data_IF_005828000628
#
_entry.id   IF_005828000628
#
_cell.length_a   1.000
_cell.length_b   1.000
_cell.length_c   1.000
_cell.angle_alpha   90.00
_cell.angle_beta   90.00
_cell.angle_gamma   90.00
#
_symmetry.space_group_name_H-M   'P 1'
#
loop_
_entity.id
_entity.type
_entity.pdbx_description
1 polymer ?
#
# COMPACT_ATOMS: atom_id res chain seq x y z
N UNK A 1 24.67 -10.77 39.32
CA UNK A 1 23.67 -10.04 38.62
C UNK A 1 24.09 -10.49 36.74
N UNK A 2 23.30 -10.71 36.04
CA UNK A 2 23.55 -10.49 34.44
C UNK A 2 22.32 -9.67 34.74
N UNK A 3 22.35 -8.55 33.43
CA UNK A 3 22.08 -7.60 33.27
C UNK A 3 22.61 -7.17 31.74
N UNK A 4 22.32 -7.57 30.99
CA UNK A 4 21.80 -6.56 29.47
C UNK A 4 20.21 -6.93 28.55
N UNK A 5 19.50 -5.97 27.96
CA UNK A 5 19.26 -4.68 28.85
C UNK A 5 18.42 -3.81 27.54
N UNK A 6 17.70 -3.05 28.52
CA UNK A 6 17.22 -1.84 27.54
C UNK A 6 17.42 -1.54 26.51
N UNK A 7 18.25 -2.05 25.67
CA UNK A 7 18.68 -1.60 24.03
C UNK A 7 18.95 -1.70 22.66
N UNK A 8 18.14 -3.29 22.89
CA UNK A 8 18.08 -3.98 21.86
C UNK A 8 17.82 -3.63 20.58
N UNK A 9 18.83 -2.81 19.25
CA UNK A 9 18.51 -3.10 17.98
C UNK A 9 18.78 -4.12 17.07
N UNK A 10 17.72 -4.46 16.71
CA UNK A 10 17.75 -6.02 15.67
C UNK A 10 17.90 -5.68 14.29
N UNK A 11 19.15 -5.22 13.67
CA UNK A 11 19.28 -5.30 12.40
C UNK A 11 19.44 -6.65 12.11
N UNK A 12 17.84 -7.45 11.69
CA UNK A 12 17.71 -8.58 11.03
C UNK A 12 17.34 -8.19 9.77
N UNK A 13 17.94 -8.43 8.71
CA UNK A 13 17.45 -8.53 7.13
C UNK A 13 18.51 -9.74 6.40
N UNK A 14 18.17 -10.97 6.13
CA UNK A 14 18.84 -11.74 5.45
C UNK A 14 17.72 -12.74 4.79
N UNK A 15 16.41 -12.56 5.48
CA UNK A 15 15.29 -13.24 3.93
C UNK A 15 14.90 -12.25 3.25
N UNK A 16 15.43 -10.55 3.01
CA UNK A 16 14.80 -9.40 2.70
C UNK A 16 14.81 -9.52 1.10
N UNK A 17 16.06 -10.53 0.31
CA UNK A 17 16.04 -10.12 -1.00
C UNK A 17 14.89 -11.21 -1.53
N UNK A 18 14.30 -12.65 -1.12
CA UNK A 18 13.03 -12.94 -1.94
C UNK A 18 11.85 -12.85 -1.50
N UNK A 19 11.75 -11.94 -0.15
CA UNK A 19 10.56 -11.39 0.14
C UNK A 19 10.05 -10.38 -0.80
N UNK A 20 11.48 -9.59 -1.28
CA UNK A 20 11.44 -8.69 -2.04
C UNK A 20 11.43 -8.72 -3.47
N UNK A 21 11.53 -10.17 -3.82
CA UNK A 21 11.57 -10.41 -5.26
C UNK A 21 10.04 -10.77 -5.30
N UNK A 22 9.34 -11.53 -4.19
CA UNK A 22 8.07 -11.79 -4.31
C UNK A 22 7.57 -10.39 -4.62
N UNK A 23 7.52 -9.49 -3.96
CA UNK A 23 6.35 -8.26 -3.70
C UNK A 23 6.79 -7.75 -5.15
N UNK A 24 8.46 -7.52 -5.24
CA UNK A 24 8.27 -6.96 -6.86
C UNK A 24 7.64 -7.76 -8.06
N UNK A 25 7.15 -8.59 -8.14
CA UNK A 25 6.87 -9.47 -8.94
C UNK A 25 5.13 -9.69 -8.70
N UNK A 26 4.68 -9.36 -8.30
CA UNK A 26 3.46 -9.47 -7.33
C UNK A 26 3.44 -8.17 -8.01
N UNK A 27 3.60 -6.91 -7.18
CA UNK A 27 3.20 -5.42 -7.78
C UNK A 27 3.45 -5.15 -9.18
N UNK A 28 4.19 -5.85 -10.00
CA UNK A 28 4.54 -5.86 -11.85
C UNK A 28 3.68 -6.55 -12.35
N UNK A 29 2.78 -7.83 -11.68
CA UNK A 29 1.50 -8.14 -12.24
C UNK A 29 0.93 -7.25 -11.79
N UNK A 30 -0.09 -6.33 -11.02
CA UNK A 30 -0.97 -5.71 -10.57
C UNK A 30 -0.92 -4.64 -11.71
N UNK A 31 0.56 -3.65 -11.55
CA UNK A 31 0.83 -2.53 -11.97
C UNK A 31 0.60 -2.81 -13.94
N UNK A 32 1.32 -3.65 -14.69
CA UNK A 32 0.89 -3.91 -15.74
C UNK A 32 -0.48 -4.30 -16.20
N UNK A 33 -0.89 -4.95 -15.70
CA UNK A 33 -2.43 -5.51 -15.88
C UNK A 33 -3.36 -4.30 -15.95
N UNK A 34 -3.29 -3.46 -14.79
CA UNK A 34 -4.14 -2.26 -15.06
C UNK A 34 -3.34 -1.48 -16.27
N UNK A 35 -2.37 -1.28 -16.70
CA UNK A 35 -1.56 -0.40 -17.31
C UNK A 35 -2.50 -0.53 -18.61
N UNK A 36 -2.59 -2.27 -18.93
CA UNK A 36 -3.59 -2.89 -20.12
C UNK A 36 -4.69 -2.25 -20.21
N UNK A 37 -5.57 -2.27 -19.48
CA UNK A 37 -6.85 -2.29 -18.15
C UNK A 37 -7.14 -0.86 -19.10
N UNK A 38 -6.17 0.26 -18.69
CA UNK A 38 -6.38 2.01 -18.58
C UNK A 38 -6.21 2.19 -19.87
N UNK A 39 -5.62 1.47 -20.88
CA UNK A 39 -5.35 1.98 -22.21
C UNK A 39 -6.50 2.06 -22.82
N UNK A 40 -7.72 1.28 -22.29
CA UNK A 40 -9.11 1.31 -23.55
C UNK A 40 -9.82 2.68 -22.41
N UNK A 41 -9.43 3.57 -21.39
CA UNK A 41 -10.25 4.14 -21.00
C UNK A 41 -9.85 5.72 -21.64
N UNK A 42 -10.23 6.60 -21.64
CA UNK A 42 -10.12 8.14 -21.54
C UNK A 42 -11.10 9.19 -20.74
N UNK A 43 -10.49 10.17 -20.27
CA UNK A 43 -10.72 10.60 -18.94
C UNK A 43 -11.15 12.10 -19.72
N UNK A 44 -12.65 12.62 -19.74
CA UNK A 44 -13.07 13.83 -20.73
C UNK A 44 -13.76 14.49 -19.49
N UNK A 45 -13.08 15.52 -19.41
CA UNK A 45 -13.79 16.85 -18.30
C UNK A 45 -15.51 16.91 -18.47
N UNK A 46 -15.93 17.23 -17.58
CA UNK A 46 -17.52 17.51 -17.13
C UNK A 46 -18.15 18.43 -17.49
N UNK A 47 -17.32 19.65 -17.19
CA UNK A 47 -17.19 20.90 -17.19
C UNK A 47 -16.86 21.64 -18.32
N UNK A 48 -16.61 21.02 -19.84
CA UNK A 48 -16.86 21.91 -20.95
C UNK A 48 -15.64 22.11 -22.02
N UNK A 49 -14.74 21.97 -21.44
CA UNK A 49 -13.74 22.87 -22.00
C UNK A 49 -13.25 21.43 -23.08
N UNK A 50 -13.90 20.17 -23.14
CA UNK A 50 -13.91 19.52 -24.32
C UNK A 50 -12.26 18.29 -24.15
N UNK A 51 -11.14 18.64 -23.47
CA UNK A 51 -9.74 17.94 -23.66
C UNK A 51 -10.24 16.53 -23.02
N UNK A 52 -9.98 15.60 -23.84
CA UNK A 52 -9.88 14.14 -23.19
C UNK A 52 -8.40 14.24 -22.67
N UNK A 53 -8.51 13.19 -22.09
CA UNK A 53 -7.06 12.88 -21.02
C UNK A 53 -6.59 11.40 -21.45
N UNK A 54 -5.76 10.83 -21.95
CA UNK A 54 -5.50 9.13 -21.59
C UNK A 54 -4.93 9.17 -20.31
N UNK A 55 -5.54 8.06 -19.73
CA UNK A 55 -5.29 7.84 -18.40
C UNK A 55 -3.76 6.54 -18.39
N UNK A 56 -2.75 7.00 -18.14
CA UNK A 56 -1.36 6.21 -17.80
C UNK A 56 -0.99 6.10 -16.35
N UNK A 57 -0.49 4.92 -16.32
CA UNK A 57 0.37 4.32 -15.04
C UNK A 57 2.19 5.08 -15.59
N UNK A 58 2.15 6.01 -14.19
CA UNK A 58 4.09 6.18 -14.68
C UNK A 58 4.36 5.95 -13.35
N UNK A 59 5.25 5.49 -13.03
CA UNK A 59 6.19 5.65 -11.42
C UNK A 59 5.15 5.39 -10.41
N UNK A 60 4.63 4.38 -10.46
CA UNK A 60 3.08 4.07 -9.53
C UNK A 60 2.30 5.09 -9.45
N UNK A 61 1.92 6.06 -10.34
CA UNK A 61 1.27 7.47 -10.50
C UNK A 61 0.14 7.03 -11.37
N UNK A 62 -0.86 7.18 -11.69
CA UNK A 62 -2.31 7.26 -12.59
C UNK A 62 -2.17 8.91 -12.97
N UNK A 63 -1.50 9.23 -14.09
CA UNK A 63 -1.90 10.56 -14.54
C UNK A 63 -2.65 10.89 -15.86
N UNK A 64 -3.26 11.75 -16.06
CA UNK A 64 -3.80 12.39 -17.04
C UNK A 64 -3.10 12.98 -17.91
N UNK A 65 -2.57 13.01 -19.28
CA UNK A 65 -1.78 13.29 -20.45
C UNK A 65 -2.45 13.39 -21.18
N UNK A 66 -2.77 14.52 -21.65
CA UNK A 66 -3.06 15.28 -23.08
C UNK A 66 -1.66 15.58 -24.09
N UNK A 67 -1.99 16.32 -25.06
CA UNK A 67 -0.80 17.11 -25.94
C UNK A 67 -0.51 18.30 -25.08
N UNK A 68 -0.63 18.80 -24.15
CA UNK A 68 -0.65 20.32 -23.51
C UNK A 68 -0.05 20.09 -21.96
N UNK A 69 -0.94 19.09 -20.90
CA UNK A 69 -0.76 19.15 -19.92
C UNK A 69 -0.70 17.55 -19.35
N UNK A 70 -0.30 17.28 -18.52
CA UNK A 70 0.02 16.20 -17.67
C UNK A 70 -0.33 16.02 -16.37
N UNK A 71 -1.71 15.35 -15.71
CA UNK A 71 -1.77 16.03 -14.24
C UNK A 71 -2.09 15.06 -13.18
N UNK A 72 -1.08 14.24 -12.41
CA UNK A 72 -1.37 13.70 -11.65
C UNK A 72 -2.58 13.27 -10.94
N UNK A 73 -3.71 12.17 -10.90
CA UNK A 73 -4.73 12.14 -10.59
C UNK A 73 -4.42 11.26 -8.77
N UNK A 74 -3.82 9.73 -9.07
CA UNK A 74 -3.37 9.12 -7.63
C UNK A 74 -1.99 8.49 -7.88
N UNK A 75 -1.39 7.90 -6.68
CA UNK A 75 -0.54 6.91 -6.09
C UNK A 75 -0.52 6.11 -6.02
N UNK A 76 -0.29 4.96 -6.31
CA UNK A 76 -0.56 3.19 -5.98
C UNK A 76 0.30 2.88 -5.09
N UNK A 77 -0.33 2.40 -4.20
CA UNK A 77 1.17 1.63 -3.69
C UNK A 77 0.62 -0.02 -2.85
N UNK A 78 1.15 -1.08 -3.69
CA UNK A 78 1.12 -2.36 -3.81
C UNK A 78 1.38 -3.20 -2.48
N UNK A 79 0.58 -3.87 -1.80
CA UNK A 79 1.16 -4.56 -0.23
C UNK A 79 1.10 -6.43 -0.62
N UNK A 80 1.67 -6.72 -0.02
CA UNK A 80 2.47 -8.34 -0.46
C UNK A 80 2.40 -8.94 1.22
N UNK A 81 2.03 -8.40 2.11
CA UNK A 81 1.82 -8.82 3.65
C UNK A 81 0.29 -8.72 3.98
N UNK A 82 -0.24 -9.48 5.16
CA UNK A 82 -1.86 -9.72 5.28
C UNK A 82 -1.84 -8.64 6.31
N UNK A 83 -2.64 -7.88 6.13
CA UNK A 83 -2.75 -6.30 7.12
C UNK A 83 -1.73 -5.48 7.05
N UNK A 84 -1.57 -5.29 5.96
CA UNK A 84 -0.62 -4.37 5.95
C UNK A 84 -0.31 -3.13 5.62
N UNK A 85 -1.81 -2.22 5.64
CA UNK A 85 -1.95 -1.02 5.39
C UNK A 85 -1.38 -0.40 6.33
N UNK A 86 -0.09 0.60 5.80
CA UNK A 86 1.00 1.54 7.05
C UNK A 86 0.65 2.77 6.55
N UNK A 87 -0.59 3.08 7.25
CA UNK A 87 -1.68 4.49 7.01
C UNK A 87 -0.58 5.62 7.12
N UNK A 88 0.59 5.77 8.28
CA UNK A 88 1.54 6.66 8.28
C UNK A 88 2.25 6.96 7.14
N UNK A 89 2.17 5.85 6.57
CA UNK A 89 3.43 6.09 4.98
C UNK A 89 2.34 7.19 3.70
N UNK A 90 1.39 5.91 3.96
CA UNK A 90 -0.22 6.33 2.68
C UNK A 90 -0.02 8.08 3.20
N UNK A 91 -0.59 8.38 4.54
CA UNK A 91 -1.31 9.82 4.69
C UNK A 91 0.56 11.01 4.06
N UNK A 92 1.18 10.37 4.59
CA UNK A 92 2.91 10.94 4.11
C UNK A 92 2.83 11.48 2.94
N UNK A 93 2.73 10.88 1.64
CA UNK A 93 2.46 10.40 0.48
C UNK A 93 1.41 11.18 -0.09
N UNK A 94 0.19 10.94 0.58
CA UNK A 94 -0.92 12.28 -0.18
C UNK A 94 -0.47 13.39 0.42
N UNK A 95 -0.03 13.67 1.72
CA UNK A 95 -0.13 15.62 2.11
C UNK A 95 1.35 15.69 1.19
N UNK A 96 2.30 15.04 0.71
CA UNK A 96 3.75 15.52 0.24
C UNK A 96 3.05 15.45 -1.39
N UNK A 97 2.45 14.85 -1.77
CA UNK A 97 2.01 15.05 -3.36
C UNK A 97 0.69 15.64 -3.42
N UNK A 98 0.04 16.15 -2.60
CA UNK A 98 -1.39 16.83 -3.14
C UNK A 98 -2.41 16.17 -3.69
N UNK A 99 -2.08 14.79 -4.02
CA UNK A 99 -3.13 13.63 -4.54
C UNK A 99 -3.78 12.17 -3.75
N UNK A 100 -4.68 11.87 -3.94
CA UNK A 100 -5.01 10.70 -3.18
C UNK A 100 -3.98 9.54 -3.69
N UNK A 101 -3.97 9.33 -2.14
CA UNK A 101 -3.08 7.51 -2.30
C UNK A 101 -3.99 6.20 -2.54
N UNK A 102 -3.67 5.17 -3.46
CA UNK A 102 -4.44 4.05 -3.28
C UNK A 102 -3.69 3.13 -2.88
N UNK A 103 -3.99 2.51 -1.62
CA UNK A 103 -3.21 1.29 -0.96
C UNK A 103 -4.25 0.07 -1.28
N UNK A 104 -3.46 -0.39 -2.09
CA UNK A 104 -4.04 -2.16 -2.18
C UNK A 104 -3.38 -3.46 -1.95
N UNK A 105 -3.78 -3.91 -0.93
CA UNK A 105 -3.80 -5.26 -0.14
C UNK A 105 -4.01 -6.59 -1.30
N UNK A 106 -2.83 -6.91 -1.63
CA UNK A 106 -3.03 -8.64 -2.46
C UNK A 106 -3.71 -9.44 -2.09
N UNK A 107 -3.25 -9.61 -0.73
CA UNK A 107 -3.74 -10.61 -0.05
C UNK A 107 -4.87 -11.13 0.43
N UNK A 108 -5.45 -9.66 0.87
CA UNK A 108 -7.03 -9.27 1.01
C UNK A 108 -8.03 -8.96 -0.22
N UNK A 109 -7.10 -8.30 -1.19
CA UNK A 109 -7.60 -7.56 -2.69
C UNK A 109 -8.40 -6.47 -2.26
N UNK A 110 -8.42 -5.86 -0.99
CA UNK A 110 -8.95 -4.78 -0.31
C UNK A 110 -8.41 -3.42 -1.12
N UNK A 111 -8.58 -2.87 -1.27
CA UNK A 111 -8.44 -1.39 -2.33
C UNK A 111 -8.54 0.18 -0.86
N UNK A 112 -7.99 0.77 -0.45
CA UNK A 112 -7.93 1.70 0.73
C UNK A 112 -7.48 3.39 -0.33
N UNK A 113 -8.81 4.14 -0.06
CA UNK A 113 -8.63 4.90 -0.28
C UNK A 113 -8.00 6.43 0.83
N UNK A 114 -6.63 6.47 0.62
CA UNK A 114 -6.00 8.02 1.50
C UNK A 114 -6.17 9.63 0.88
N UNK A 115 -7.17 10.15 0.93
CA UNK A 115 -7.68 10.99 0.68
C UNK A 115 -6.94 12.15 1.67
N UNK A 116 -7.02 13.55 0.84
CA UNK A 116 -6.35 14.58 2.37
C UNK A 116 -6.79 14.64 3.55
N UNK A 117 -8.38 15.02 4.10
CA UNK A 117 -8.96 14.49 4.72
C UNK A 117 -8.49 13.42 6.03
N UNK A 118 -8.26 12.23 5.60
CA UNK A 118 -7.67 10.94 6.53
C UNK A 118 -6.67 11.41 6.58
N UNK A 119 -5.65 11.37 5.72
CA UNK A 119 -4.00 11.92 5.86
C UNK A 119 -3.65 13.39 6.86
N UNK A 120 -4.59 14.09 7.19
CA UNK A 120 -3.80 15.37 7.67
C UNK A 120 -4.26 14.82 9.14
N UNK A 121 -5.33 13.97 9.91
CA UNK A 121 -5.66 13.37 11.13
C UNK A 121 -4.63 12.49 11.24
N UNK A 122 -4.52 11.59 10.50
CA UNK A 122 -3.43 10.45 10.92
C UNK A 122 -2.22 11.25 10.99
N UNK A 123 -1.43 12.32 10.44
CA UNK A 123 -0.28 12.81 10.67
C UNK A 123 -0.38 13.97 12.04
N UNK A 124 -1.20 14.22 12.16
CA UNK A 124 -1.11 15.16 13.39
C UNK A 124 -1.63 14.15 14.65
N UNK A 125 -2.55 13.13 14.68
CA UNK A 125 -2.23 11.61 15.45
C UNK A 125 -1.03 11.45 15.54
N UNK A 126 0.30 10.93 14.81
CA UNK A 126 1.24 10.81 14.47
C UNK A 126 2.42 11.92 15.36
N UNK A 127 2.27 13.36 15.26
CA UNK A 127 3.08 14.46 15.65
C UNK A 127 2.25 14.59 16.91
N UNK A 128 1.31 14.45 17.62
CA UNK A 128 0.94 14.19 18.94
C UNK A 128 1.82 13.11 19.72
N UNK A 129 2.02 12.12 18.83
CA UNK A 129 2.61 10.45 19.63
C UNK A 129 4.22 10.74 19.51
N UNK A 130 4.22 11.27 18.33
CA UNK A 130 5.96 11.63 18.23
C UNK A 130 6.45 12.64 19.46
N UNK A 131 5.70 14.16 20.17
CA UNK A 131 5.55 14.43 20.88
C UNK A 131 5.52 13.51 22.32
N UNK A 132 4.94 13.55 22.43
CA UNK A 132 4.61 12.43 23.65
C UNK A 132 6.04 11.23 23.93
N UNK A 133 6.29 10.57 22.95
CA UNK A 133 7.67 10.05 23.21
C UNK A 133 8.81 10.31 23.43
N UNK A 134 9.03 12.22 22.58
CA UNK A 134 10.03 12.97 23.04
C UNK A 134 9.86 13.36 24.35
N UNK A 135 8.73 13.57 25.22
CA UNK A 135 8.40 13.67 26.57
C UNK A 135 8.99 12.02 27.23
N UNK A 136 8.87 11.20 27.21
CA UNK A 136 9.11 9.75 27.74
C UNK A 136 10.62 9.59 27.81
N UNK A 137 11.16 10.30 26.48
CA UNK A 137 12.96 9.77 26.02
C UNK A 137 13.44 11.11 27.01
N UNK A 138 13.27 11.99 27.87
CA UNK A 138 13.49 12.75 28.25
C UNK A 138 13.53 12.73 29.80
N UNK A 139 12.29 11.73 30.30
CA UNK A 139 11.77 11.32 31.74
C UNK A 139 12.75 9.73 31.75
N UNK A 140 12.98 9.49 31.05
CA UNK A 140 13.97 7.74 30.93
C UNK A 140 13.01 6.71 31.17
N UNK A 141 11.40 7.41 30.51
CA UNK A 141 10.34 5.75 31.05
C UNK A 141 10.93 5.33 29.03
N UNK A 142 10.47 4.13 29.39
CA UNK A 142 10.34 3.28 27.57
C UNK A 142 9.27 2.38 27.64
N UNK A 143 8.26 2.24 26.62
CA UNK A 143 7.32 1.35 26.36
C UNK A 143 8.15 0.02 25.54
N UNK A 144 7.60 -0.91 26.85
CA UNK A 144 7.93 -2.16 25.97
C UNK A 144 7.14 -2.86 24.74
N UNK A 145 8.58 -3.27 24.23
CA UNK A 145 8.24 -3.52 22.95
C UNK A 145 7.54 -5.66 22.69
N UNK A 146 6.41 -5.80 22.54
CA UNK A 146 6.14 -6.99 22.29
C UNK A 146 6.43 -8.13 21.60
N UNK A 147 6.87 -7.83 20.38
CA UNK A 147 7.40 -9.04 19.49
C UNK A 147 9.14 -9.16 20.26
N UNK A 148 9.64 -7.68 20.62
CA UNK A 148 10.87 -8.00 21.13
C UNK A 148 10.82 -9.28 22.37
N UNK A 149 9.80 -8.83 23.16
CA UNK A 149 9.99 -9.88 24.76
C UNK A 149 9.72 -11.24 24.54
N UNK A 150 9.19 -11.56 22.78
CA UNK A 150 9.42 -13.04 22.32
C UNK A 150 11.12 -13.72 22.59
N UNK A 151 11.66 -12.93 22.30
CA UNK A 151 12.94 -13.25 21.62
C UNK A 151 14.10 -13.27 22.50
N UNK A 152 13.82 -12.43 24.16
CA UNK A 152 13.94 -12.13 25.30
C UNK A 152 14.61 -13.23 25.99
N UNK A 153 15.89 -13.49 26.26
CA UNK A 153 16.70 -14.29 26.98
C UNK A 153 16.23 -14.72 28.62
N UNK A 154 15.69 -13.70 28.92
CA UNK A 154 15.13 -13.89 30.23
C UNK A 154 13.60 -14.25 30.68
N UNK A 155 13.83 -15.30 30.70
CA UNK A 155 12.71 -16.38 30.80
C UNK A 155 11.93 -16.15 32.06
N UNK A 156 12.14 -15.45 33.09
CA UNK A 156 11.54 -14.79 33.85
C UNK A 156 10.81 -13.37 34.16
N UNK A 157 11.38 -12.59 33.05
CA UNK A 157 10.30 -11.42 33.10
C UNK A 157 8.62 -11.94 32.46
N UNK A 158 7.90 -11.11 33.93
CA UNK A 158 6.60 -11.16 33.77
C UNK A 158 5.91 -10.53 31.95
N UNK A 159 6.69 -9.88 31.03
CA UNK A 159 6.40 -9.65 29.84
C UNK A 159 6.88 -10.76 28.98
N UNK A 160 7.72 -11.83 28.95
CA UNK A 160 8.01 -12.90 28.38
C UNK A 160 7.42 -13.44 27.53
N UNK A 161 7.23 -13.63 26.34
CA UNK A 161 5.97 -14.54 25.58
C UNK A 161 7.01 -15.46 25.01
N UNK A 162 6.43 -17.34 25.24
CA UNK A 162 7.58 -18.29 24.22
C UNK A 162 7.45 -18.28 23.28
N UNK A 163 7.92 -17.33 21.96
CA UNK A 163 7.96 -18.04 20.89
C UNK A 163 8.00 -19.07 20.35
N UNK A 164 7.46 -20.48 19.84
CA UNK A 164 8.43 -20.97 18.44
C UNK A 164 8.30 -19.94 17.75
N UNK A 165 9.32 -19.93 16.98
CA UNK A 165 9.70 -19.82 15.40
C UNK A 165 10.67 -20.66 15.13
N UNK A 166 10.59 -21.19 14.38
CA UNK A 166 10.87 -21.74 13.12
C UNK A 166 9.84 -22.84 12.34
N UNK A 167 9.26 -22.13 11.08
CA UNK A 167 8.47 -22.51 10.07
C UNK A 167 9.86 -22.27 9.02
N UNK A 168 10.69 -23.23 8.82
CA UNK A 168 11.15 -23.44 7.80
C UNK A 168 10.02 -24.52 6.97
N UNK A 169 9.82 -24.19 6.00
CA UNK A 169 8.52 -24.78 5.43
C UNK A 169 8.07 -23.99 3.60
N UNK A 170 8.11 -25.20 3.16
CA UNK A 170 7.54 -25.21 1.96
C UNK A 170 6.10 -24.19 2.20
N UNK A 171 5.01 -24.34 2.80
CA UNK A 171 4.12 -23.94 2.99
C UNK A 171 3.96 -22.22 3.06
N UNK A 172 5.48 -22.08 3.11
CA UNK A 172 5.45 -20.46 2.65
C UNK A 172 5.48 -19.57 1.48
N UNK A 173 6.04 -20.87 0.72
CA UNK A 173 6.61 -20.57 -0.69
C UNK A 173 5.09 -20.97 -1.45
N UNK A 174 4.83 -21.75 -0.77
CA UNK A 174 3.14 -22.24 -1.67
C UNK A 174 2.56 -20.95 -1.20
N UNK A 175 2.08 -20.66 0.20
CA UNK A 175 0.89 -19.54 0.59
C UNK A 175 1.19 -18.31 -0.47
N UNK A 176 2.72 -18.62 -0.61
CA UNK A 176 3.46 -16.98 -1.61
C UNK A 176 2.75 -17.52 -3.22
N UNK A 177 3.20 -18.53 -3.47
CA UNK A 177 2.96 -18.78 -4.72
C UNK A 177 1.37 -18.70 -4.96
N UNK A 178 0.36 -19.46 -4.48
CA UNK A 178 -0.80 -19.63 -4.34
C UNK A 178 -1.74 -18.01 -4.66
N UNK A 179 -0.80 -16.66 -3.62
CA UNK A 179 -1.35 -15.65 -3.77
C UNK A 179 -0.58 -14.85 -5.26
N UNK A 180 -0.04 -15.32 -5.93
CA UNK A 180 0.20 -15.31 -7.33
C UNK A 180 -0.68 -16.12 -7.96
N UNK A 181 -0.99 -16.84 -8.24
CA UNK A 181 -1.57 -17.24 -9.21
C UNK A 181 -3.26 -16.72 -9.15
N UNK A 182 -3.51 -15.98 -7.99
CA UNK A 182 -4.88 -15.45 -7.90
C UNK A 182 -4.60 -13.95 -8.04
N UNK A 183 -3.22 -13.67 -8.13
CA UNK A 183 -2.88 -12.26 -8.56
C UNK A 183 -2.91 -12.38 -10.00
N UNK A 184 -2.98 -11.28 -10.61
CA UNK A 184 -3.29 -9.61 -10.63
C UNK A 184 -5.05 -9.10 -10.16
N UNK A 185 -5.81 -10.29 -10.66
CA UNK A 185 -7.18 -9.71 -11.35
C UNK A 185 -8.11 -9.03 -10.28
N UNK A 186 -8.42 -9.50 -9.16
CA UNK A 186 -9.30 -9.21 -8.64
C UNK A 186 -8.86 -7.79 -7.88
N UNK A 187 -7.51 -7.58 -7.64
CA UNK A 187 -6.67 -6.50 -6.92
C UNK A 187 -6.81 -5.48 -8.01
N UNK A 188 -6.28 -5.95 -9.12
CA UNK A 188 -6.19 -4.75 -10.65
C UNK A 188 -7.92 -3.82 -10.94
N UNK A 189 -8.95 -4.82 -10.48
CA UNK A 189 -10.21 -4.87 -10.93
C UNK A 189 -10.53 -3.64 -9.69
N UNK A 190 -10.61 -3.68 -8.57
CA UNK A 190 -10.69 -2.99 -7.59
C UNK A 190 -9.82 -1.84 -7.35
N UNK A 191 -8.83 -1.29 -8.06
CA UNK A 191 -7.85 -0.05 -8.20
C UNK A 191 -8.46 0.20 -8.92
N UNK A 192 -8.62 -0.18 -10.39
CA UNK A 192 -9.41 0.37 -11.40
C UNK A 192 -10.98 0.84 -10.84
N UNK A 193 -11.62 0.59 -10.18
CA UNK A 193 -13.09 1.26 -9.75
C UNK A 193 -12.75 1.89 -8.86
N UNK A 194 -11.42 2.23 -7.66
CA UNK A 194 -10.92 3.35 -6.85
C UNK A 194 -10.52 4.52 -8.13
N UNK A 195 -9.94 4.05 -8.97
CA UNK A 195 -9.89 5.27 -10.35
C UNK A 195 -10.72 5.62 -10.66
N UNK A 196 -11.81 4.70 -11.01
CA UNK A 196 -12.77 5.59 -11.98
C UNK A 196 -13.71 6.43 -10.67
N UNK A 197 -13.78 6.02 -9.47
CA UNK A 197 -14.53 6.89 -8.23
C UNK A 197 -14.09 8.04 -8.17
N UNK A 198 -12.60 8.09 -8.48
CA UNK A 198 -11.46 9.43 -8.20
C UNK A 198 -11.64 10.41 -9.33
N UNK A 199 -11.83 9.66 -10.42
CA UNK A 199 -12.01 10.48 -11.85
C UNK A 199 -13.18 10.84 -11.15
N UNK A 200 -14.68 10.81 -11.28
CA UNK A 200 -15.94 10.90 -11.19
C UNK A 200 -15.78 12.24 -9.92
N UNK A 201 -15.47 12.01 -9.06
CA UNK A 201 -15.06 13.34 -7.74
C UNK A 201 -14.56 14.26 -8.37
N UNK A 202 -13.10 14.40 -9.25
CA UNK A 202 -12.58 15.09 -9.85
C UNK A 202 -13.23 15.97 -10.95
N UNK A 203 -14.73 15.17 -11.36
CA UNK A 203 -15.14 16.17 -12.38
C UNK A 203 -15.14 15.10 -13.96
N UNK A 204 -14.73 13.72 -13.77
CA UNK A 204 -14.09 13.33 -15.05
C UNK A 204 -15.32 12.45 -15.50
N UNK A 205 -15.94 12.26 -16.57
CA UNK A 205 -16.10 11.31 -17.14
C UNK A 205 -15.45 10.31 -17.45
N UNK A 206 -15.73 8.97 -17.83
CA UNK A 206 -14.32 8.00 -18.55
C UNK A 206 -15.87 7.15 -19.90
N UNK A 207 -14.76 7.41 -20.84
CA UNK A 207 -14.98 6.72 -21.86
C UNK A 207 -14.25 5.52 -22.32
N UNK A 208 -15.18 4.49 -22.82
CA UNK A 208 -14.11 3.00 -22.77
C UNK A 208 -14.44 3.27 -23.99
N UNK A 209 -12.96 2.54 -24.75
CA UNK A 209 -12.89 2.78 -26.56
C UNK A 209 -12.96 1.53 -26.91
N UNK A 210 -13.39 0.39 -26.24
CA UNK A 210 -13.84 -1.02 -26.50
C UNK A 210 -14.70 -1.31 -25.67
N UNK A 211 -16.05 -0.76 -26.38
CA UNK A 211 -17.31 -1.90 -25.72
C UNK A 211 -17.71 -3.07 -26.04
N UNK A 212 -16.89 -3.57 -26.28
CA UNK A 212 -17.24 -4.72 -26.97
C UNK A 212 -17.05 -5.71 -26.56
N UNK A 213 -16.36 -6.17 -25.34
CA UNK A 213 -15.95 -7.19 -25.21
C UNK A 213 -16.83 -7.57 -23.90
N UNK A 214 -18.18 -7.15 -23.80
CA UNK A 214 -19.14 -7.13 -22.28
C UNK A 214 -20.14 -8.27 -23.05
N UNK A 215 -20.12 -9.01 -24.52
CA UNK A 215 -20.88 -9.54 -24.96
C UNK A 215 -20.11 -10.51 -25.81
N UNK A 216 -19.81 -11.82 -25.33
CA UNK A 216 -19.48 -12.85 -25.77
C UNK A 216 -20.02 -14.12 -24.71
N UNK A 217 -20.79 -14.42 -24.07
CA UNK A 217 -21.10 -15.39 -23.41
C UNK A 217 -22.77 -15.58 -24.18
N UNK A 218 -22.54 -16.51 -25.12
CA UNK A 218 -23.85 -17.55 -25.82
C UNK A 218 -23.19 -19.28 -25.72
#
# INVERSE_FOLDING_TARGET
>A
MKTPCPFFEGGGKDLSSLYLDFHNLAKSLVLSRLQVMLRDFLAIDTDGEGSAYQIRLMNEEVVLVNEKDSLPLASIEVKTSKNSVKPVKGAYLTLKRGIPSILAEINTEDVHVMDKKCADKIIDRAKDQLANLIKLEKTGWKIPDPHLCKLCSNKSCPLHKNGKIQQIGKELVEEKTEQLDKCPSPTADNILKAIEQILQDEGYKILNLNPGDDKAET
#
